data_IF_676411657360
#
_entry.id   IF_676411657360
#
_cell.length_a   1.000
_cell.length_b   1.000
_cell.length_c   1.000
_cell.angle_alpha   90.00
_cell.angle_beta   90.00
_cell.angle_gamma   90.00
#
_symmetry.space_group_name_H-M   'P 1'
#
loop_
_entity.id
_entity.type
_entity.pdbx_description
1 polymer ?
#
# COMPACT_ATOMS: atom_id res chain seq x y z
N UNK A 1 -5.20 4.35 -6.73
CA UNK A 1 -5.50 4.67 -6.04
C UNK A 1 -5.72 4.06 -4.78
N UNK A 2 -4.95 3.37 -3.30
CA UNK A 2 -5.23 2.64 -2.80
C UNK A 2 -5.65 3.19 -1.54
N UNK A 3 -5.56 4.44 -0.94
CA UNK A 3 -5.90 5.36 0.16
C UNK A 3 -5.91 6.87 -0.37
N UNK A 4 -6.93 7.34 0.42
CA UNK A 4 -7.06 8.78 -0.13
C UNK A 4 -8.28 9.10 1.16
N UNK A 5 -7.59 9.71 2.28
CA UNK A 5 -8.09 10.84 3.09
C UNK A 5 -8.18 12.44 2.74
N UNK A 6 -8.53 13.16 3.95
CA UNK A 6 -8.93 14.95 3.39
C UNK A 6 -7.22 15.28 3.23
N UNK A 7 -6.31 14.43 4.03
CA UNK A 7 -4.65 15.46 4.21
C UNK A 7 -3.75 14.34 3.83
N UNK A 8 -4.37 12.82 3.17
CA UNK A 8 -3.28 11.61 2.94
C UNK A 8 -3.66 11.01 1.48
N UNK A 9 -2.58 11.24 0.77
CA UNK A 9 -3.39 10.06 -0.06
C UNK A 9 -1.81 8.91 -0.96
N UNK A 10 -2.35 7.65 -0.75
CA UNK A 10 -1.18 6.64 -1.09
C UNK A 10 -1.34 5.98 -2.89
N UNK A 11 -0.65 6.12 -3.68
CA UNK A 11 -0.88 5.56 -4.85
C UNK A 11 0.27 4.53 -5.12
N UNK A 12 -0.31 3.38 -5.42
CA UNK A 12 0.43 2.30 -5.75
C UNK A 12 0.66 1.88 -7.08
N UNK A 13 2.57 1.42 -7.60
CA UNK A 13 2.46 0.86 -8.67
C UNK A 13 1.83 -0.30 -8.84
N UNK A 14 1.03 -0.97 -9.46
CA UNK A 14 0.81 -2.87 -9.69
C UNK A 14 1.68 -3.08 -11.03
N UNK A 15 2.64 -3.79 -11.14
CA UNK A 15 2.50 -4.65 -12.53
C UNK A 15 2.93 -5.82 -12.63
N UNK A 16 2.45 -6.44 -13.55
CA UNK A 16 2.54 -8.23 -13.93
C UNK A 16 3.62 -8.06 -13.10
N UNK A 17 3.60 -9.90 -12.83
CA UNK A 17 5.05 -10.06 -12.31
C UNK A 17 4.85 -12.00 -12.46
N UNK A 18 5.47 -12.63 -12.83
CA UNK A 18 5.43 -14.44 -12.23
C UNK A 18 6.37 -14.71 -11.29
N UNK A 19 5.71 -15.40 -10.51
CA UNK A 19 6.92 -15.92 -9.20
C UNK A 19 6.59 -17.57 -9.23
N UNK A 20 7.82 -18.43 -8.63
CA UNK A 20 7.90 -19.41 -8.18
C UNK A 20 7.59 -19.66 -6.52
N UNK A 21 7.26 -21.03 -6.65
CA UNK A 21 6.90 -21.43 -5.09
C UNK A 21 7.13 -22.39 -5.20
N UNK A 22 7.46 -23.22 -4.64
CA UNK A 22 8.85 -24.77 -4.18
C UNK A 22 9.27 -25.01 -5.18
N UNK A 23 9.73 -26.29 -5.77
CA UNK A 23 10.72 -26.73 -6.88
C UNK A 23 12.10 -26.56 -6.40
N UNK A 24 12.46 -26.43 -5.15
CA UNK A 24 14.16 -26.29 -4.67
C UNK A 24 14.41 -27.68 -5.20
N UNK A 25 14.31 -28.44 -5.84
CA UNK A 25 14.58 -30.46 -5.37
C UNK A 25 14.01 -30.80 -6.65
N UNK A 26 14.70 -31.86 -7.01
CA UNK A 26 13.91 -32.48 -8.47
C UNK A 26 12.89 -33.04 -7.96
N UNK A 27 12.52 -33.82 -7.06
CA UNK A 27 11.35 -34.40 -7.03
C UNK A 27 10.36 -33.08 -5.79
N UNK A 28 10.96 -31.90 -6.52
CA UNK A 28 9.73 -31.31 -5.26
C UNK A 28 8.69 -30.36 -6.71
N UNK A 29 7.99 -30.32 -5.85
CA UNK A 29 6.46 -29.54 -7.13
C UNK A 29 6.88 -28.09 -7.04
N UNK A 30 6.47 -27.31 -8.03
CA UNK A 30 6.56 -26.64 -8.01
C UNK A 30 5.02 -25.18 -8.26
N UNK A 31 4.54 -24.37 -7.85
CA UNK A 31 3.54 -23.48 -8.45
C UNK A 31 3.77 -22.05 -9.13
N UNK A 32 4.01 -22.22 -10.27
CA UNK A 32 3.76 -20.93 -10.93
C UNK A 32 2.97 -19.95 -10.33
N UNK A 33 2.83 -18.64 -10.31
CA UNK A 33 1.79 -17.53 -9.94
C UNK A 33 1.87 -16.53 -10.78
N UNK A 34 1.19 -16.13 -11.74
CA UNK A 34 1.21 -14.91 -12.50
C UNK A 34 0.00 -14.31 -11.82
N UNK A 35 0.46 -13.00 -11.82
CA UNK A 35 0.02 -11.85 -11.25
C UNK A 35 0.42 -10.78 -10.81
N UNK A 36 -0.06 -9.55 -10.41
CA UNK A 36 0.16 -8.24 -10.07
C UNK A 36 0.80 -7.54 -8.73
N UNK A 37 1.85 -7.31 -8.82
CA UNK A 37 2.65 -6.91 -8.06
C UNK A 37 2.84 -5.39 -7.51
N UNK A 38 2.67 -4.84 -6.32
CA UNK A 38 3.38 -3.34 -5.61
C UNK A 38 4.53 -3.15 -6.05
N UNK A 39 4.75 -2.54 -6.89
CA UNK A 39 6.24 -2.14 -6.98
C UNK A 39 6.81 -1.12 -6.83
N UNK A 40 5.84 -0.22 -6.56
CA UNK A 40 6.41 1.41 -6.10
C UNK A 40 5.07 2.06 -5.62
N UNK A 41 5.29 3.22 -4.24
CA UNK A 41 4.50 3.70 -4.06
C UNK A 41 5.00 5.56 -3.89
N UNK A 42 3.08 6.00 -3.97
CA UNK A 42 3.42 7.44 -4.43
C UNK A 42 2.53 8.18 -2.96
N UNK A 43 3.47 8.97 -2.37
CA UNK A 43 2.62 9.42 -1.27
C UNK A 43 2.59 10.94 -1.43
N UNK A 44 1.23 11.16 -1.12
CA UNK A 44 0.63 12.63 -1.06
C UNK A 44 0.53 13.09 0.83
N UNK A 45 0.98 14.00 1.44
CA UNK A 45 0.72 14.45 2.76
C UNK A 45 0.56 15.95 2.79
N UNK A 46 -0.40 16.22 3.58
CA UNK A 46 -0.67 17.66 3.80
C UNK A 46 -0.34 18.11 5.32
N UNK A 47 0.83 18.84 5.55
CA UNK A 47 1.00 19.24 7.23
C UNK A 47 -0.04 19.92 7.67
N UNK A 48 -0.21 20.28 9.01
CA UNK A 48 -0.94 20.94 9.01
C UNK A 48 -0.92 22.84 9.09
N UNK A 49 0.12 23.31 8.26
CA UNK A 49 0.47 24.32 7.99
C UNK A 49 0.97 24.45 6.70
N UNK A 50 -0.43 23.78 6.26
CA UNK A 50 -1.08 23.36 4.43
C UNK A 50 0.33 23.20 4.00
N UNK A 51 1.15 22.50 3.58
CA UNK A 51 2.57 22.37 3.14
C UNK A 51 2.29 20.79 2.27
N UNK A 52 2.76 20.42 1.41
CA UNK A 52 2.61 19.21 1.00
C UNK A 52 3.74 18.71 0.67
N UNK A 53 3.62 17.46 1.60
CA UNK A 53 4.99 16.55 1.28
C UNK A 53 4.18 15.19 0.39
N UNK A 54 5.75 15.25 -0.91
CA UNK A 54 5.61 13.83 -1.70
C UNK A 54 6.76 13.05 -1.38
N UNK A 55 6.35 12.07 -1.34
CA UNK A 55 7.31 10.74 -1.10
C UNK A 55 7.47 9.71 -1.85
N UNK A 56 7.99 9.36 -2.95
CA UNK A 56 8.15 7.65 -3.45
C UNK A 56 9.16 6.47 -3.11
N UNK A 57 8.25 5.74 -3.23
CA UNK A 57 9.38 4.61 -2.68
C UNK A 57 9.24 3.79 -3.82
N UNK A 58 10.74 3.11 -3.93
CA UNK A 58 10.49 1.58 -5.08
C UNK A 58 11.25 0.05 -4.25
N UNK A 59 10.32 -0.43 -4.79
CA UNK A 59 10.40 -1.86 -3.99
C UNK A 59 11.96 -2.42 -4.43
N UNK A 60 12.56 -2.61 -5.37
CA UNK A 60 13.85 -2.79 -6.35
C UNK A 60 14.78 -1.95 -5.67
N UNK A 61 14.79 -0.26 -5.58
CA UNK A 61 15.86 0.26 -5.03
C UNK A 61 15.10 0.71 -3.40
N UNK A 62 15.17 0.05 -2.59
CA UNK A 62 14.94 0.14 -0.86
C UNK A 62 15.47 0.87 -0.60
N UNK A 63 16.59 1.60 -0.51
CA UNK A 63 17.85 2.00 0.21
C UNK A 63 17.41 3.64 0.35
N UNK A 64 16.53 4.04 -1.03
CA UNK A 64 16.51 5.71 -1.30
C UNK A 64 15.06 5.90 -1.16
N UNK A 65 14.26 6.90 -0.69
CA UNK A 65 13.34 7.47 -0.71
C UNK A 65 13.84 9.18 -1.11
N UNK A 66 13.09 9.13 -2.30
CA UNK A 66 12.98 10.48 -3.31
C UNK A 66 11.54 11.11 -2.83
N UNK A 67 11.77 12.69 -2.12
CA UNK A 67 10.51 13.36 -1.50
C UNK A 67 10.76 14.86 -2.05
N UNK A 68 10.01 15.66 -1.84
CA UNK A 68 10.02 17.18 -2.20
C UNK A 68 8.83 17.75 -1.46
N UNK A 69 8.55 19.18 -1.39
CA UNK A 69 8.53 19.80 -0.41
C UNK A 69 7.39 21.15 -1.21
N UNK A 70 6.53 21.10 -1.29
CA UNK A 70 5.76 22.47 -1.80
C UNK A 70 4.70 23.50 -0.91
N UNK A 71 4.85 24.18 -0.19
CA UNK A 71 3.81 24.89 0.21
C UNK A 71 2.72 25.66 -0.44
N UNK A 72 1.32 25.42 0.74
CA UNK A 72 0.52 25.78 -0.32
C UNK A 72 0.37 27.44 -0.39
N UNK A 73 1.22 28.38 0.52
CA UNK A 73 1.34 29.50 0.81
C UNK A 73 2.79 29.85 0.11
N UNK A 74 2.32 31.10 -0.23
CA UNK A 74 4.10 32.01 -0.87
C UNK A 74 5.07 32.08 0.40
N UNK A 75 4.94 31.17 1.25
CA UNK A 75 6.28 31.64 2.67
C UNK A 75 7.19 30.93 1.58
N UNK A 76 8.61 31.40 1.54
CA UNK A 76 9.63 30.40 1.34
C UNK A 76 10.06 29.86 2.15
N UNK A 77 9.97 28.43 2.08
CA UNK A 77 10.67 27.53 3.01
C UNK A 77 12.50 27.19 3.04
N UNK A 78 12.74 27.20 3.60
CA UNK A 78 14.83 26.88 3.40
C UNK A 78 14.98 26.14 2.43
N UNK A 79 16.04 26.34 1.47
CA UNK A 79 16.38 25.39 0.67
C UNK A 79 16.42 23.59 1.04
N UNK A 80 17.26 23.64 2.31
CA UNK A 80 17.33 22.40 2.97
C UNK A 80 15.73 21.66 3.29
N UNK A 81 15.14 22.16 3.08
CA UNK A 81 13.43 21.64 3.31
C UNK A 81 12.90 21.47 2.25
N UNK A 82 13.11 21.87 1.22
CA UNK A 82 12.09 21.60 -0.41
C UNK A 82 12.30 20.17 -0.88
N UNK A 83 13.12 19.35 -0.20
CA UNK A 83 12.82 17.98 -0.57
C UNK A 83 14.56 17.50 -1.13
N UNK A 84 14.55 15.88 -1.47
CA UNK A 84 15.94 15.50 -1.46
C UNK A 84 15.34 13.76 -1.28
N UNK A 85 17.03 13.13 -1.03
CA UNK A 85 16.73 11.69 -0.99
C UNK A 85 16.82 11.26 0.17
N UNK A 86 16.17 10.58 0.58
CA UNK A 86 16.81 9.98 2.47
C UNK A 86 17.32 8.77 1.62
N UNK A 87 18.48 8.31 2.32
CA UNK A 87 19.08 7.37 1.99
C UNK A 87 19.96 6.64 3.65
N UNK A 88 19.50 5.05 3.26
CA UNK A 88 19.93 3.90 4.22
C UNK A 88 21.00 3.25 3.31
N UNK A 89 21.67 2.81 4.74
CA UNK A 89 22.88 1.16 3.78
C UNK A 89 21.99 0.41 2.98
N UNK A 90 23.02 0.01 2.09
CA UNK A 90 22.18 -0.47 1.09
C UNK A 90 22.37 -2.50 1.20
N UNK A 91 23.00 -2.70 2.71
CA UNK A 91 23.26 -4.21 3.34
C UNK A 91 23.16 -4.39 4.77
N UNK A 92 23.21 -2.65 5.48
CA UNK A 92 23.52 -3.01 6.58
C UNK A 92 22.22 -2.07 7.24
N UNK A 93 22.00 -2.65 8.18
CA UNK A 93 20.81 -2.03 9.99
C UNK A 93 21.22 -0.42 9.42
N UNK A 94 20.13 0.39 9.45
CA UNK A 94 20.55 2.06 9.27
C UNK A 94 19.12 2.51 8.87
N UNK A 95 19.14 3.78 9.27
CA UNK A 95 17.79 4.09 9.70
C UNK A 95 18.04 6.08 9.01
N UNK A 96 17.57 6.80 8.43
CA UNK A 96 16.99 7.88 8.23
C UNK A 96 15.65 8.51 8.21
N UNK A 97 15.56 9.72 8.15
CA UNK A 97 14.59 10.57 9.01
C UNK A 97 13.92 12.41 8.13
N UNK A 98 13.12 12.20 7.79
CA UNK A 98 12.69 13.55 7.21
C UNK A 98 11.45 14.06 8.09
N UNK A 99 11.73 15.05 8.86
CA UNK A 99 10.56 15.65 9.58
C UNK A 99 10.22 16.63 9.24
N UNK A 100 8.98 17.22 8.77
CA UNK A 100 8.31 18.89 8.56
C UNK A 100 6.81 19.37 9.24
N UNK A 101 6.75 19.77 10.13
CA UNK A 101 5.84 20.32 11.52
C UNK A 101 5.03 18.57 11.97
N UNK A 102 3.97 18.19 11.50
CA UNK A 102 3.04 17.31 12.09
C UNK A 102 3.63 16.03 11.47
N UNK A 103 4.18 15.94 9.95
CA UNK A 103 4.95 14.79 9.09
C UNK A 103 5.73 13.94 9.06
N UNK A 104 5.97 13.01 9.43
CA UNK A 104 7.14 12.16 9.50
C UNK A 104 7.57 10.84 8.20
N UNK A 105 8.64 11.31 7.73
CA UNK A 105 8.99 10.12 6.81
C UNK A 105 10.43 9.29 7.49
N UNK A 106 10.28 8.54 7.62
CA UNK A 106 11.09 7.62 8.22
C UNK A 106 11.54 6.15 7.59
N UNK A 107 13.16 6.21 6.90
CA UNK A 107 13.23 4.89 5.86
C UNK A 107 14.19 3.82 6.71
N UNK A 108 13.95 3.00 7.11
CA UNK A 108 14.35 1.87 7.80
C UNK A 108 14.82 0.79 7.12
N UNK A 109 16.05 0.46 7.10
CA UNK A 109 16.84 -0.81 6.97
C UNK A 109 17.05 -1.86 8.42
N UNK A 110 16.55 -2.57 8.27
CA UNK A 110 16.80 -3.88 9.15
C UNK A 110 17.66 -4.77 8.87
N UNK A 111 18.20 -5.42 7.40
CA UNK A 111 18.49 -6.06 6.68
C UNK A 111 19.16 -6.11 5.35
N UNK A 112 19.97 -7.04 4.68
CA UNK A 112 20.07 -6.83 3.23
C UNK A 112 18.65 -7.34 2.76
N UNK A 113 17.40 -7.82 3.12
CA UNK A 113 16.65 -8.31 2.59
C UNK A 113 15.23 -7.86 2.84
N UNK A 114 15.26 -6.74 4.20
CA UNK A 114 13.70 -5.51 4.14
C UNK A 114 14.37 -4.18 4.50
N UNK A 115 13.61 -3.42 4.17
CA UNK A 115 13.81 -2.15 4.75
C UNK A 115 11.89 -2.05 4.77
N UNK A 116 11.86 -0.97 5.59
CA UNK A 116 10.46 -0.09 5.73
C UNK A 116 10.78 1.60 5.85
N UNK A 117 9.65 1.76 4.29
CA UNK A 117 8.93 3.07 5.00
C UNK A 117 7.66 3.24 5.79
N UNK A 118 8.38 4.38 6.06
CA UNK A 118 6.93 4.77 7.22
C UNK A 118 6.77 6.56 7.01
N UNK A 119 5.54 6.78 6.77
CA UNK A 119 5.02 8.29 6.48
C UNK A 119 3.64 8.56 7.08
N UNK A 120 3.97 9.33 7.87
CA UNK A 120 2.57 9.82 8.81
C UNK A 120 2.64 11.17 9.15
N UNK A 121 1.29 11.39 9.68
CA UNK A 121 0.69 12.91 10.31
C UNK A 121 0.38 12.43 11.26
N UNK A 122 -0.43 13.20 12.04
CA UNK A 122 -1.06 12.59 12.97
C UNK A 122 -2.75 11.80 13.29
N UNK A 123 -2.97 11.74 11.48
CA UNK A 123 -4.16 11.13 11.70
C UNK A 123 -3.59 9.65 11.22
N UNK A 124 -3.22 9.22 10.50
CA UNK A 124 -2.72 8.09 9.77
C UNK A 124 -1.25 7.81 9.06
N UNK A 125 -1.13 6.60 9.17
CA UNK A 125 0.48 6.11 9.24
C UNK A 125 0.35 4.85 8.21
N UNK A 126 1.29 5.14 7.34
CA UNK A 126 1.56 4.07 6.30
C UNK A 126 2.90 3.82 6.09
N UNK A 127 2.79 2.26 6.25
CA UNK A 127 3.61 1.50 5.70
C UNK A 127 4.32 0.34 4.85
N UNK A 128 5.52 0.83 4.22
CA UNK A 128 6.05 -0.38 3.02
C UNK A 128 7.00 -0.63 3.34
N UNK A 129 6.84 -2.34 3.25
CA UNK A 129 8.01 -3.31 3.17
C UNK A 129 8.09 -3.03 2.12
N UNK A 130 9.22 -3.50 1.57
CA UNK A 130 10.43 -3.86 0.21
C UNK A 130 10.99 -5.44 1.05
N UNK A 131 10.23 -6.00 0.54
CA UNK A 131 10.69 -7.85 0.90
C UNK A 131 11.23 -8.78 -0.46
N UNK A 132 12.14 -9.72 -0.17
CA UNK A 132 11.72 -9.96 -1.67
C UNK A 132 10.88 -10.91 -2.12
N UNK A 133 10.51 -11.59 -2.88
CA UNK A 133 9.77 -12.52 -3.20
C UNK A 133 10.16 -13.89 -2.58
N UNK A 134 9.17 -14.81 -2.29
CA UNK A 134 8.84 -16.01 -1.55
C UNK A 134 10.41 -16.77 -2.71
N UNK A 135 11.06 -17.87 -1.78
CA UNK A 135 11.80 -18.64 -2.63
C UNK A 135 13.18 -17.82 -3.84
N UNK A 136 13.73 -16.30 -2.84
CA UNK A 136 14.53 -16.13 -3.18
C UNK A 136 15.17 -15.83 -4.44
N UNK A 137 16.39 -16.94 -4.62
CA UNK A 137 16.90 -17.22 -5.21
C UNK A 137 16.36 -17.95 -6.73
N UNK A 138 15.12 -18.76 -6.38
CA UNK A 138 14.24 -19.13 -7.74
C UNK A 138 14.24 -18.10 -8.70
N UNK A 139 13.50 -16.54 -7.37
CA UNK A 139 12.96 -15.60 -7.45
C UNK A 139 13.49 -14.69 -8.21
N UNK A 140 14.95 -15.06 -8.47
CA UNK A 140 16.24 -13.81 -9.04
C UNK A 140 16.21 -12.85 -7.83
N UNK A 141 15.90 -12.81 -6.52
CA UNK A 141 15.73 -11.93 -5.57
C UNK A 141 15.65 -10.68 -5.87
N UNK A 142 14.28 -10.91 -6.83
CA UNK A 142 13.78 -9.38 -7.12
C UNK A 142 12.16 -9.08 -5.70
N UNK A 143 12.20 -7.61 -5.59
CA UNK A 143 11.51 -7.46 -4.77
C UNK A 143 9.99 -7.25 -4.76
N UNK A 144 9.16 -6.85 -4.34
CA UNK A 144 7.66 -6.88 -4.01
C UNK A 144 7.49 -5.71 -2.45
N UNK A 145 6.57 -4.77 -2.64
CA UNK A 145 5.96 -4.24 -1.98
C UNK A 145 4.81 -4.83 -0.65
N UNK A 146 4.99 -4.53 0.66
CA UNK A 146 3.33 -4.96 1.09
C UNK A 146 3.24 -3.89 2.13
N UNK A 147 1.93 -3.21 2.25
CA UNK A 147 1.65 -2.22 2.47
C UNK A 147 0.73 -2.12 3.87
N UNK A 148 1.37 -1.53 5.27
CA UNK A 148 -0.03 -1.58 6.00
C UNK A 148 -0.41 0.00 6.34
N UNK A 149 -2.05 0.12 6.87
CA UNK A 149 -2.61 1.68 6.87
C UNK A 149 -2.64 1.04 8.39
N UNK A 150 -2.79 2.62 9.41
CA UNK A 150 -3.07 2.80 10.28
C UNK A 150 -3.51 3.87 10.72
N UNK A 151 -5.09 4.19 11.39
CA UNK A 151 -5.48 5.49 12.10
C UNK A 151 -4.71 5.49 13.58
N UNK A 152 -4.24 6.94 13.61
CA UNK A 152 -3.90 7.33 14.72
C UNK A 152 -4.59 8.24 15.60
N UNK A 153 -5.50 8.56 14.64
CA UNK A 153 -6.66 9.37 15.76
C UNK A 153 -8.09 8.78 15.88
N UNK A 154 -8.78 9.78 16.54
CA UNK A 154 -10.37 8.72 17.02
C UNK A 154 -10.53 8.84 15.52
N UNK A 155 -11.41 7.65 14.97
CA UNK A 155 -12.11 7.43 14.01
C UNK A 155 -13.52 8.39 14.06
N UNK A 156 -13.84 8.46 15.25
CA UNK A 156 -15.31 9.72 15.27
C UNK A 156 -15.01 11.26 15.46
N UNK A 157 -13.89 11.07 15.03
CA UNK A 157 -13.57 12.69 14.71
C UNK A 157 -13.25 13.26 13.32
N UNK A 158 -13.04 12.85 12.90
CA UNK A 158 -12.61 13.04 11.13
C UNK A 158 -14.61 13.56 10.44
N UNK A 159 -14.11 14.96 9.52
CA UNK A 159 -15.34 14.61 8.69
C UNK A 159 -15.13 14.31 7.22
N UNK A 160 -14.33 13.62 6.89
CA UNK A 160 -14.42 12.67 5.78
C UNK A 160 -13.57 11.75 5.65
N UNK A 161 -14.50 11.16 5.44
CA UNK A 161 -14.32 9.25 5.49
C UNK A 161 -13.19 8.63 4.36
N UNK A 162 -12.81 8.35 5.09
CA UNK A 162 -11.49 7.46 3.78
C UNK A 162 -11.87 7.08 2.78
N UNK A 163 -11.15 6.78 1.74
CA UNK A 163 -11.97 6.14 0.45
C UNK A 163 -10.11 5.23 -0.40
N UNK A 164 -10.45 4.50 -1.18
CA UNK A 164 -9.64 4.20 -2.28
C UNK A 164 -9.74 2.55 -1.39
N UNK A 165 -9.02 1.65 -2.43
CA UNK A 165 -8.88 0.13 -2.09
C UNK A 165 -9.22 -0.18 -0.81
N UNK A 166 -8.07 -0.09 -0.34
CA UNK A 166 -7.97 -0.16 1.22
C UNK A 166 -8.73 0.84 2.14
N UNK A 167 -8.96 1.74 1.88
CA UNK A 167 -9.07 3.15 2.59
C UNK A 167 -10.48 3.39 3.17
N UNK A 168 -11.49 2.59 2.27
CA UNK A 168 -12.77 2.19 2.58
C UNK A 168 -13.23 1.53 3.81
N UNK A 169 -11.87 0.72 4.49
CA UNK A 169 -11.72 -0.01 5.49
C UNK A 169 -11.95 0.83 7.26
N UNK A 170 -11.64 1.82 6.83
CA UNK A 170 -11.99 2.94 7.59
C UNK A 170 -12.92 3.90 7.44
N UNK A 171 -13.75 4.11 7.08
CA UNK A 171 -14.50 4.76 6.40
C UNK A 171 -15.78 5.18 7.85
N UNK A 172 -15.71 4.25 8.79
CA UNK A 172 -16.55 3.93 9.93
C UNK A 172 -18.02 3.96 9.64
N UNK A 173 -18.37 2.72 9.15
CA UNK A 173 -19.48 2.25 8.38
C UNK A 173 -20.12 1.44 9.17
N UNK A 174 -19.14 0.28 10.32
CA UNK A 174 -19.30 -0.53 11.24
C UNK A 174 -19.48 -1.82 10.32
N UNK A 175 -19.02 -1.82 9.08
CA UNK A 175 -19.15 -3.46 8.30
C UNK A 175 -17.82 -3.66 7.37
N UNK A 176 -17.28 -5.13 7.97
CA UNK A 176 -16.41 -5.54 7.00
C UNK A 176 -16.88 -6.50 5.87
N UNK A 177 -16.54 -6.04 4.90
CA UNK A 177 -17.20 -6.87 3.89
C UNK A 177 -15.93 -7.92 3.16
N UNK A 178 -16.18 -9.31 2.67
CA UNK A 178 -15.21 -9.85 2.49
C UNK A 178 -15.43 -9.79 0.93
N UNK A 179 -14.50 -9.33 -0.13
CA UNK A 179 -14.39 -8.94 -1.47
C UNK A 179 -13.95 -10.70 -2.32
N UNK A 180 -13.95 -10.84 -3.36
CA UNK A 180 -13.62 -11.83 -4.01
C UNK A 180 -12.25 -11.76 -3.98
N UNK A 181 -11.67 -13.17 -3.96
CA UNK A 181 -10.26 -13.63 -3.53
C UNK A 181 -9.97 -14.41 -4.89
N UNK A 182 -8.36 -14.63 -5.21
CA UNK A 182 -8.19 -15.65 -6.39
C UNK A 182 -8.21 -17.01 -5.71
N UNK A 183 -8.01 -17.91 -5.83
CA UNK A 183 -8.27 -19.36 -5.90
C UNK A 183 -6.56 -19.81 -6.68
N UNK A 184 -5.46 -19.70 -5.10
CA UNK A 184 -4.23 -20.02 -4.68
C UNK A 184 -4.31 -21.85 -5.31
N UNK A 185 -4.59 -22.59 -5.37
CA UNK A 185 -4.70 -24.00 -5.21
C UNK A 185 -4.29 -24.30 -7.05
N UNK A 186 -4.32 -23.46 -8.06
CA UNK A 186 -4.14 -23.43 -9.55
C UNK A 186 -4.52 -24.77 -10.27
N UNK A 187 -4.21 -24.71 -11.65
CA UNK A 187 -4.19 -25.96 -12.64
C UNK A 187 -3.26 -26.32 -12.45
N UNK A 188 -2.93 -28.05 -13.02
CA UNK A 188 -1.96 -28.85 -13.04
C UNK A 188 -1.49 -28.71 -14.53
N UNK A 189 -0.17 -28.32 -14.58
CA UNK A 189 0.31 -27.76 -16.34
C UNK A 189 1.13 -28.96 -16.72
N UNK A 190 1.43 -30.28 -16.61
CA UNK A 190 2.63 -31.45 -16.80
C UNK A 190 2.20 -32.06 -15.96
N UNK A 191 0.95 -32.50 -15.73
CA UNK A 191 0.77 -33.28 -14.31
C UNK A 191 1.70 -33.50 -13.39
N UNK A 192 2.38 -32.50 -12.98
CA UNK A 192 3.03 -32.04 -11.37
C UNK A 192 3.31 -30.76 -10.65
N UNK A 193 3.33 -29.95 -11.61
CA UNK A 193 3.35 -28.63 -11.25
C UNK A 193 2.35 -28.21 -11.03
N UNK A 194 1.85 -27.02 -10.95
CA UNK A 194 0.79 -25.98 -10.92
C UNK A 194 0.68 -24.67 -11.19
N UNK A 195 -0.03 -24.09 -11.77
CA UNK A 195 -0.09 -22.77 -12.50
C UNK A 195 -1.69 -22.17 -11.75
N UNK A 196 -1.32 -20.60 -11.34
CA UNK A 196 -2.28 -19.80 -10.63
C UNK A 196 -2.19 -18.41 -11.13
N UNK A 197 -3.38 -17.82 -11.97
CA UNK A 197 -3.20 -16.68 -12.40
C UNK A 197 -4.48 -15.98 -11.95
N UNK A 198 -3.75 -15.20 -11.28
CA UNK A 198 -4.74 -13.98 -10.46
C UNK A 198 -5.11 -13.01 -11.35
N UNK A 199 -6.75 -12.71 -10.88
CA UNK A 199 -7.36 -11.84 -11.34
C UNK A 199 -8.39 -10.76 -10.23
N UNK A 200 -8.80 -11.89 -9.34
CA UNK A 200 -9.57 -11.17 -8.17
C UNK A 200 -9.02 -9.87 -7.30
N UNK A 201 -9.39 -8.61 -7.24
CA UNK A 201 -9.41 -7.25 -6.71
C UNK A 201 -10.00 -6.84 -5.70
N UNK A 202 -10.50 -7.82 -5.55
CA UNK A 202 -11.56 -7.37 -4.15
C UNK A 202 -13.39 -6.54 -4.17
N UNK A 203 -13.29 -7.37 -5.87
CA UNK A 203 -14.78 -6.94 -6.46
C UNK A 203 -16.45 -7.58 -5.21
N UNK A 204 -16.94 -6.71 -5.07
CA UNK A 204 -17.89 -6.86 -4.15
C UNK A 204 -17.43 -6.32 -2.38
N UNK A 205 -16.63 -5.86 -2.08
CA UNK A 205 -16.18 -5.23 -1.29
C UNK A 205 -16.04 -3.61 -1.20
N UNK A 206 -15.24 -3.55 -2.36
CA UNK A 206 -15.15 -1.94 -3.20
C UNK A 206 -16.24 -1.48 -3.92
N UNK A 207 -16.62 -0.52 -3.34
CA UNK A 207 -17.31 0.67 -4.28
C UNK A 207 -17.17 1.18 -5.85
N UNK A 208 -17.61 0.57 -6.40
CA UNK A 208 -17.48 0.69 -8.15
C UNK A 208 -16.66 -0.84 -8.68
N UNK A 209 -15.46 -0.36 -9.18
CA UNK A 209 -14.93 -1.39 -10.34
C UNK A 209 -13.46 -0.69 -10.01
N UNK A 210 -12.68 -1.66 -10.02
CA UNK A 210 -11.22 -1.47 -10.29
C UNK A 210 -10.51 -0.43 -10.99
N UNK A 211 -10.79 0.03 -12.05
CA UNK A 211 -10.62 0.99 -13.07
C UNK A 211 -11.01 2.08 -12.35
N UNK A 212 -12.14 1.95 -11.75
CA UNK A 212 -12.56 3.65 -10.93
C UNK A 212 -11.34 4.08 -10.18
N UNK A 213 -10.41 3.19 -9.64
CA UNK A 213 -9.75 3.58 -8.64
C UNK A 213 -8.09 3.99 -9.41
N UNK A 214 -8.20 3.83 -10.63
CA UNK A 214 -6.76 3.42 -11.47
C UNK A 214 -6.59 5.41 -11.16
N UNK A 215 -5.10 5.58 -11.30
CA UNK A 215 -4.66 6.78 -11.35
C UNK A 215 -3.58 7.20 -12.41
N UNK A 216 -3.45 8.31 -13.14
CA UNK A 216 -3.10 8.50 -14.37
C UNK A 216 -1.64 8.24 -14.10
N UNK A 217 -0.78 7.02 -14.95
CA UNK A 217 0.28 7.10 -14.88
C UNK A 217 1.71 8.02 -15.27
N UNK A 218 1.09 8.68 -16.03
CA UNK A 218 2.01 10.41 -16.15
C UNK A 218 1.87 11.10 -15.04
N UNK A 219 1.25 11.14 -14.09
CA UNK A 219 1.29 12.07 -12.75
C UNK A 219 0.62 10.99 -11.33
N UNK A 220 1.65 10.41 -11.12
CA UNK A 220 1.73 9.03 -10.35
C UNK A 220 1.42 9.63 -9.21
N UNK A 221 1.19 11.10 -8.48
CA UNK A 221 1.17 11.29 -7.38
C UNK A 221 -0.28 12.07 -7.31
N UNK A 222 -0.97 12.05 -8.55
CA UNK A 222 -2.42 12.69 -8.43
C UNK A 222 -3.40 12.17 -7.85
N UNK A 223 -4.04 13.22 -6.73
CA UNK A 223 -5.13 13.02 -5.95
C UNK A 223 -6.26 12.74 -6.23
N UNK A 224 -6.33 13.12 -7.83
CA UNK A 224 -7.74 12.74 -8.45
C UNK A 224 -7.64 11.96 -8.73
N UNK A 225 -9.02 10.88 -8.78
CA UNK A 225 -9.66 9.84 -8.87
C UNK A 225 -11.30 10.21 -8.49
N UNK A 226 -12.20 8.97 -9.32
CA UNK A 226 -13.51 8.76 -9.15
C UNK A 226 -14.18 9.43 -7.06
N UNK A 227 -13.25 8.44 -6.57
CA UNK A 227 -13.40 8.61 -5.03
C UNK A 227 -12.48 9.08 -4.21
N UNK A 228 -12.06 10.55 -4.68
CA UNK A 228 -10.62 11.05 -4.21
C UNK A 228 -11.42 11.54 -2.65
N UNK A 229 -10.96 11.64 -2.17
CA UNK A 229 -11.01 12.64 -0.87
C UNK A 229 -10.01 13.51 0.05
N UNK A 230 -8.62 13.53 -1.11
CA UNK A 230 -7.85 15.17 -0.62
C UNK A 230 -8.25 16.00 -1.29
N UNK A 231 -8.29 16.86 0.24
CA UNK A 231 -8.48 18.59 0.50
C UNK A 231 -9.85 18.82 0.42
N UNK A 232 -10.60 17.84 0.78
CA UNK A 232 -12.16 17.88 0.86
C UNK A 232 -12.22 18.20 2.45
N UNK A 233 -13.58 19.09 2.35
CA UNK A 233 -14.00 19.67 4.33
C UNK A 233 -14.69 18.36 4.53
N UNK A 234 -15.72 17.47 3.46
CA UNK A 234 -16.70 16.42 4.48
C UNK A 234 -16.59 15.65 3.03
N UNK A 235 -16.90 14.32 3.28
CA UNK A 235 -17.16 13.40 2.65
C UNK A 235 -18.01 11.69 3.65
N UNK A 236 -18.79 11.54 3.21
CA UNK A 236 -19.93 10.26 3.56
C UNK A 236 -18.92 8.92 3.21
N UNK A 237 -19.49 8.35 4.28
CA UNK A 237 -19.12 6.75 3.86
C UNK A 237 -19.34 5.82 3.08
N UNK A 238 -18.63 4.82 2.35
CA UNK A 238 -19.18 4.14 1.09
C UNK A 238 -20.50 3.52 1.20
N UNK A 239 -21.24 3.88 0.21
CA UNK A 239 -22.35 3.06 0.34
C UNK A 239 -22.06 1.47 0.07
N UNK A 240 -22.40 1.17 1.44
CA UNK A 240 -22.66 -0.36 2.07
C UNK A 240 -23.96 -1.02 0.99
N UNK A 241 -25.23 -0.32 0.70
CA UNK A 241 -25.99 -0.94 -0.23
C UNK A 241 -25.73 -1.92 -1.61
N UNK A 242 -25.19 -1.25 -2.04
CA UNK A 242 -24.21 -1.37 -3.35
C UNK A 242 -23.22 -2.91 -3.02
N UNK A 243 -22.67 -3.08 -2.31
CA UNK A 243 -21.71 -3.92 -1.77
C UNK A 243 -22.28 -5.61 -1.69
N UNK A 244 -21.87 -6.42 -2.52
CA UNK A 244 -22.47 -7.59 -2.89
C UNK A 244 -21.63 -8.35 -2.17
N UNK A 245 -20.71 -8.04 -1.53
CA UNK A 245 -19.29 -9.14 -0.84
C UNK A 245 -19.99 -9.98 0.58
N UNK A 246 -19.25 -10.57 1.61
CA UNK A 246 -19.66 -11.23 2.65
C UNK A 246 -19.83 -10.31 3.93
N UNK A 247 -20.98 -9.84 4.12
CA UNK A 247 -21.11 -8.55 5.32
C UNK A 247 -20.76 -9.52 6.46
N UNK A 248 -19.83 -8.89 7.36
CA UNK A 248 -19.71 -9.02 8.87
C UNK A 248 -19.76 -7.93 9.64
N UNK A 249 -19.72 -7.97 10.63
CA UNK A 249 -19.93 -6.82 11.97
C UNK A 249 -18.56 -6.94 12.12
N UNK A 250 -18.23 -5.25 12.11
CA UNK A 250 -16.46 -5.20 12.86
C UNK A 250 -16.73 -5.06 14.61
N UNK A 251 -16.05 -5.74 15.09
CA UNK A 251 -15.73 -5.74 16.46
C UNK A 251 -14.82 -5.27 16.61
N UNK A 252 -14.44 -4.00 17.51
CA UNK A 252 -13.74 -2.76 17.75
C UNK A 252 -12.94 -3.69 18.64
N UNK A 253 -11.30 -3.85 18.50
CA UNK A 253 -10.39 -4.67 19.45
C UNK A 253 -9.83 -3.56 20.11
N UNK A 254 -9.59 -3.48 21.22
CA UNK A 254 -8.81 -2.86 21.71
C UNK A 254 -6.95 -2.56 21.19
N UNK A 255 -7.03 -1.32 20.57
CA UNK A 255 -5.29 -1.42 19.87
C UNK A 255 -6.19 0.02 18.44
N UNK A 256 -4.83 0.31 17.90
CA UNK A 256 -4.79 0.77 16.77
C UNK A 256 -5.21 0.44 15.31
N UNK A 257 -6.31 1.04 15.34
CA UNK A 257 -6.95 0.45 13.78
C UNK A 257 -5.83 -0.28 12.48
N UNK A 258 -6.15 -1.25 12.53
CA UNK A 258 -4.61 -1.54 10.91
C UNK A 258 -5.09 -2.43 10.02
N UNK A 259 -4.89 -2.01 8.72
CA UNK A 259 -5.36 -2.81 7.54
C UNK A 259 -4.49 -2.96 6.66
N UNK A 260 -3.69 -3.91 5.75
CA UNK A 260 -3.19 -4.19 5.18
C UNK A 260 -3.19 -4.89 3.82
N UNK A 261 -2.45 -4.53 3.14
CA UNK A 261 -2.30 -5.30 1.54
C UNK A 261 -1.35 -6.12 2.16
N UNK A 262 -1.12 -6.98 1.91
CA UNK A 262 0.21 -8.11 1.77
C UNK A 262 0.03 -8.84 0.46
N UNK A 263 0.62 -9.84 0.26
CA UNK A 263 0.83 -10.48 -0.60
C UNK A 263 0.78 -12.17 0.07
N UNK A 264 -0.62 -12.54 0.30
CA UNK A 264 -1.01 -13.94 0.59
C UNK A 264 -0.01 -15.24 0.04
N UNK A 265 1.18 -15.12 0.50
CA UNK A 265 2.72 -16.67 0.56
C UNK A 265 1.92 -17.61 0.98
N UNK A 266 1.19 -17.34 2.30
CA UNK A 266 0.75 -19.08 3.30
C UNK A 266 0.05 -19.44 2.58
N UNK A 267 -1.01 -19.13 2.17
CA UNK A 267 -2.10 -19.87 1.05
C UNK A 267 -1.84 -20.59 0.01
N UNK A 268 -0.72 -19.89 -0.81
CA UNK A 268 0.03 -20.55 -1.71
C UNK A 268 1.69 -21.21 -1.39
N UNK A 269 1.86 -21.88 0.03
CA UNK A 269 3.03 -22.40 0.32
C UNK A 269 2.10 -23.91 0.18
N UNK A 270 0.86 -24.01 0.47
CA UNK A 270 -0.19 -25.41 0.22
C UNK A 270 0.19 -26.12 -1.22
N UNK A 271 1.24 -27.04 -1.33
CA UNK A 271 2.01 -27.28 -2.78
C UNK A 271 0.84 -28.76 -3.28
#
# INVERSE_FOLDING_TARGET
CVFSSRDVVANVLFLHDTFFLGGTCQSCRTKIVRGSFMKELYLVLTTEGSTTVKAHFFASRPSTVEHSVTPLLRTSLPSHLLGGVLKVSESMASQAEYTIENVQVHLRRLNTREVHLSASNEQYKIVAKSRFYPWADRNQRRKRLDLAFSVLMDEGADVVAPHGLIGQTFDRDGVAIDGALDDYTGGLIDGYNRLVITHAMGEGAIEGVASDYEVNRTNPFSTSFKYARFGLTKAEPRNITSLTGKKRRVIRMKGIPVASMEHDVSDAVQL
#
